data_IF_080681841771
#
_entry.id   IF_080681841771
#
_cell.length_a   1.000
_cell.length_b   1.000
_cell.length_c   1.000
_cell.angle_alpha   90.00
_cell.angle_beta   90.00
_cell.angle_gamma   90.00
#
_symmetry.space_group_name_H-M   'P 1'
#
loop_
_entity.id
_entity.type
_entity.pdbx_description
1 polymer ?
#
# COMPACT_ATOMS: atom_id res chain seq x y z
N UNK A 1 -3.27 6.93 31.19
CA UNK A 1 -3.40 6.38 29.96
C UNK A 1 -2.97 6.52 29.11
N UNK A 2 -2.41 5.96 28.21
CA UNK A 2 -1.58 6.10 26.85
C UNK A 2 -2.63 6.12 25.86
N UNK A 3 -3.36 7.27 25.19
CA UNK A 3 -4.07 7.62 24.27
C UNK A 3 -3.64 6.55 23.35
N UNK A 4 -4.28 5.17 22.99
CA UNK A 4 -4.26 4.93 21.89
C UNK A 4 -4.69 5.98 20.55
N UNK A 5 -3.97 6.06 19.66
CA UNK A 5 -4.11 6.78 18.53
C UNK A 5 -5.47 6.62 18.26
N UNK A 6 -6.24 7.71 17.27
CA UNK A 6 -7.19 7.37 16.73
C UNK A 6 -7.22 6.45 15.58
N UNK A 7 -7.24 5.41 15.40
CA UNK A 7 -7.09 4.87 14.29
C UNK A 7 -7.94 5.21 13.30
N UNK A 8 -7.62 6.54 12.22
CA UNK A 8 -8.26 7.28 11.13
C UNK A 8 -7.91 6.36 10.17
N UNK A 9 -8.60 5.12 9.70
CA UNK A 9 -8.42 4.40 8.47
C UNK A 9 -8.84 5.24 7.19
N UNK A 10 -9.48 6.57 7.46
CA UNK A 10 -9.56 7.61 5.93
C UNK A 10 -7.71 7.64 5.67
N UNK A 11 -7.48 8.26 6.30
CA UNK A 11 -5.87 9.11 6.96
C UNK A 11 -4.87 7.73 6.22
N UNK A 12 -5.29 6.78 6.60
CA UNK A 12 -4.51 5.51 5.72
C UNK A 12 -4.72 5.02 4.58
N UNK A 13 -6.02 5.46 4.09
CA UNK A 13 -6.45 4.97 2.68
C UNK A 13 -5.58 6.13 1.83
N UNK A 14 -5.45 7.43 2.25
CA UNK A 14 -5.34 8.47 1.84
C UNK A 14 -3.66 8.65 1.42
N UNK A 15 -3.07 7.77 2.41
CA UNK A 15 -1.61 7.29 1.90
C UNK A 15 -1.22 6.20 1.27
N UNK A 16 -2.13 5.71 0.30
CA UNK A 16 -2.06 4.44 -0.41
C UNK A 16 -2.05 3.31 0.58
N UNK A 17 -2.34 3.52 1.65
CA UNK A 17 -2.41 2.06 2.64
C UNK A 17 -3.81 1.48 2.33
N UNK A 18 -3.61 0.64 1.79
CA UNK A 18 -5.02 -0.29 1.79
C UNK A 18 -4.47 -1.72 1.37
N UNK A 19 -5.90 -2.98 1.69
CA UNK A 19 -5.47 -3.97 1.03
C UNK A 19 -4.77 -5.44 2.00
N UNK A 20 -4.05 -4.39 3.10
CA UNK A 20 -3.02 -5.48 3.76
C UNK A 20 -3.49 -6.88 4.03
N UNK A 21 -4.52 -7.35 4.45
CA UNK A 21 -5.44 -8.15 4.61
C UNK A 21 -5.42 -8.91 3.20
N UNK A 22 -5.87 -8.31 2.14
CA UNK A 22 -5.55 -9.49 0.51
C UNK A 22 -4.29 -9.55 0.29
N UNK A 23 -3.29 -8.57 0.54
CA UNK A 23 -1.77 -8.99 0.18
C UNK A 23 -1.29 -9.83 1.19
N UNK A 24 -1.14 -9.53 2.52
CA UNK A 24 -1.50 -11.03 3.54
C UNK A 24 -1.70 -12.21 2.84
N UNK A 25 -2.94 -12.45 2.63
CA UNK A 25 -3.60 -13.71 2.59
C UNK A 25 -2.44 -14.28 0.68
N UNK A 26 -2.22 -13.33 -0.54
CA UNK A 26 -1.43 -13.39 -1.40
C UNK A 26 0.04 -13.97 -1.25
N UNK A 27 0.35 -12.98 -0.07
CA UNK A 27 2.05 -13.19 0.44
C UNK A 27 2.10 -14.73 1.36
N UNK A 28 1.21 -15.22 1.59
CA UNK A 28 0.79 -16.29 2.72
C UNK A 28 0.64 -18.12 1.30
N UNK A 29 0.03 -17.41 0.61
CA UNK A 29 -0.12 -18.29 -0.77
C UNK A 29 -1.01 -19.67 -0.24
N UNK A 30 -0.08 -20.92 -0.52
CA UNK A 30 -0.15 -21.97 0.18
C UNK A 30 0.17 -22.53 1.99
N UNK A 31 0.77 -21.26 2.23
CA UNK A 31 1.38 -22.02 4.16
C UNK A 31 0.09 -21.85 4.77
N UNK A 32 0.32 -22.86 5.89
CA UNK A 32 -0.65 -22.97 7.06
C UNK A 32 -0.30 -21.75 7.95
N UNK A 33 -1.44 -21.42 8.34
CA UNK A 33 -1.44 -20.08 9.24
C UNK A 33 -0.72 -20.87 10.48
N UNK A 34 -0.62 -22.32 10.79
CA UNK A 34 0.73 -22.83 11.36
C UNK A 34 2.02 -22.66 11.42
N UNK A 35 1.94 -22.88 10.44
CA UNK A 35 3.34 -22.47 10.08
C UNK A 35 4.17 -21.37 9.78
N UNK A 36 3.29 -19.97 9.28
CA UNK A 36 3.65 -18.78 9.84
C UNK A 36 3.60 -18.09 11.32
N UNK A 37 2.82 -19.14 11.75
CA UNK A 37 2.90 -18.55 13.93
C UNK A 37 4.28 -19.42 14.26
N UNK A 38 4.48 -19.91 13.70
CA UNK A 38 6.24 -20.83 13.95
C UNK A 38 6.88 -20.07 13.84
N UNK A 39 7.24 -19.58 12.22
CA UNK A 39 8.22 -18.84 11.84
C UNK A 39 8.10 -17.32 11.99
N UNK A 40 6.98 -16.78 13.06
CA UNK A 40 7.23 -15.45 13.07
C UNK A 40 6.95 -15.21 14.48
N UNK A 41 6.75 -16.36 15.41
CA UNK A 41 6.68 -16.08 16.86
C UNK A 41 5.75 -15.32 17.43
N UNK A 42 4.23 -14.88 16.06
CA UNK A 42 2.82 -14.42 15.84
C UNK A 42 1.95 -15.99 16.57
N UNK A 43 0.90 -15.14 17.49
CA UNK A 43 -0.26 -16.56 17.64
C UNK A 43 -1.06 -16.41 16.57
N UNK A 44 -1.45 -17.73 15.68
CA UNK A 44 -2.56 -17.87 15.18
C UNK A 44 -3.81 -17.05 14.85
N UNK A 45 -4.01 -16.94 16.30
CA UNK A 45 -5.25 -15.93 16.77
C UNK A 45 -4.71 -14.49 15.87
N UNK A 46 -3.99 -14.29 16.38
CA UNK A 46 -3.32 -12.86 15.86
C UNK A 46 -3.38 -13.09 14.16
N UNK A 47 -2.32 -13.99 13.85
CA UNK A 47 -2.61 -13.65 12.07
C UNK A 47 -4.00 -13.86 11.17
N UNK A 48 -5.08 -14.66 12.14
CA UNK A 48 -6.19 -14.86 11.34
C UNK A 48 -7.08 -13.43 11.67
N UNK A 49 -6.62 -12.78 12.85
CA UNK A 49 -7.21 -11.04 12.76
C UNK A 49 -6.83 -10.38 11.40
N UNK A 50 -5.61 -10.46 10.88
CA UNK A 50 -4.60 -9.66 10.02
C UNK A 50 -5.47 -9.95 9.14
N UNK A 51 -5.70 -11.71 8.51
CA UNK A 51 -6.09 -11.95 7.30
C UNK A 51 -7.29 -11.67 6.89
N UNK A 52 -8.61 -11.69 8.33
CA UNK A 52 -9.60 -11.49 8.16
C UNK A 52 -9.67 -9.55 8.41
N UNK A 53 -8.80 -8.91 8.30
CA UNK A 53 -8.91 -7.56 8.49
C UNK A 53 -9.47 -6.94 9.83
N UNK A 54 -9.68 -7.47 10.81
CA UNK A 54 -10.21 -7.15 12.15
C UNK A 54 -8.95 -6.17 12.65
N UNK A 55 -7.78 -6.05 12.59
CA UNK A 55 -6.91 -5.57 12.84
C UNK A 55 -5.93 -5.37 11.59
N UNK A 56 -5.03 -4.13 12.00
CA UNK A 56 -3.86 -3.82 11.58
C UNK A 56 -3.03 -4.48 12.59
N UNK A 57 -1.52 -4.78 11.67
CA UNK A 57 -0.64 -5.29 12.39
C UNK A 57 0.27 -3.40 12.83
N UNK A 58 1.13 -4.04 13.69
CA UNK A 58 2.41 -2.52 13.54
C UNK A 58 2.82 -2.58 12.81
N UNK A 59 3.91 -1.71 12.64
CA UNK A 59 5.09 -1.88 11.63
C UNK A 59 5.92 -2.93 11.98
N UNK A 60 6.57 -2.97 13.23
CA UNK A 60 7.25 -4.57 13.68
C UNK A 60 6.64 -5.50 13.34
N UNK A 61 5.22 -5.63 13.68
CA UNK A 61 5.06 -7.07 13.32
C UNK A 61 4.72 -7.58 11.70
N UNK A 62 4.55 -6.25 11.06
CA UNK A 62 4.67 -6.26 9.70
C UNK A 62 6.04 -6.39 8.87
N UNK A 63 7.01 -6.14 9.32
CA UNK A 63 8.25 -6.36 9.43
C UNK A 63 8.66 -7.95 9.27
N UNK A 64 8.52 -8.36 10.54
CA UNK A 64 8.56 -10.05 10.60
C UNK A 64 7.22 -10.45 9.41
N UNK A 65 6.27 -10.34 9.54
CA UNK A 65 5.51 -11.04 8.28
C UNK A 65 6.05 -11.03 6.96
N UNK A 66 6.29 -9.86 6.76
CA UNK A 66 7.38 -9.82 5.44
C UNK A 66 8.58 -10.19 5.24
N UNK A 67 9.63 -10.82 6.38
CA UNK A 67 10.75 -11.03 5.95
C UNK A 67 10.01 -13.19 5.87
N UNK A 68 9.06 -13.17 6.63
CA UNK A 68 8.46 -14.95 6.77
C UNK A 68 7.88 -15.19 5.29
N UNK A 69 7.28 -13.80 4.66
CA UNK A 69 6.77 -14.48 3.60
C UNK A 69 7.82 -14.02 2.04
N UNK A 70 8.97 -13.74 2.49
CA UNK A 70 9.78 -13.15 1.56
C UNK A 70 9.22 -11.89 0.47
N UNK A 71 8.49 -10.79 0.85
CA UNK A 71 7.87 -9.75 0.29
C UNK A 71 8.16 -9.07 0.99
N UNK A 72 8.37 -7.92 0.51
CA UNK A 72 8.62 -6.62 0.94
C UNK A 72 7.83 -5.67 2.07
N UNK A 73 8.11 -4.30 2.73
CA UNK A 73 7.25 -4.06 3.38
C UNK A 73 6.01 -3.01 2.86
N UNK A 74 6.96 -2.62 1.94
CA UNK A 74 6.12 -1.86 0.60
C UNK A 74 5.36 -2.26 -0.19
N UNK A 75 5.28 -3.49 -0.21
CA UNK A 75 4.66 -4.66 -1.27
C UNK A 75 3.33 -4.82 -0.30
N UNK A 76 3.57 -4.99 0.98
CA UNK A 76 3.01 -5.45 2.00
C UNK A 76 2.08 -4.63 2.54
N UNK A 77 2.00 -2.90 2.53
CA UNK A 77 1.37 -1.63 2.81
C UNK A 77 0.54 -1.35 1.61
N UNK A 78 1.32 -1.16 0.81
CA UNK A 78 0.47 0.06 -0.38
C UNK A 78 0.11 -0.97 -1.27
N UNK A 79 -0.99 -1.05 -2.16
CA UNK A 79 -1.30 -1.39 -3.56
C UNK A 79 -0.25 -1.03 -4.56
N UNK A 80 -0.15 -1.69 -5.26
CA UNK A 80 0.85 -0.38 -6.87
C UNK A 80 -0.51 0.65 -7.13
N UNK A 81 -0.19 1.43 -6.48
CA UNK A 81 -0.45 2.84 -7.00
C UNK A 81 -0.14 2.90 -8.28
N UNK A 82 -0.69 2.81 -9.18
CA UNK A 82 -0.51 2.93 -10.20
C UNK A 82 0.11 4.69 -10.25
N UNK A 83 1.38 4.75 -9.78
CA UNK A 83 2.10 6.26 -9.94
C UNK A 83 1.55 7.15 -11.40
N UNK A 84 0.10 7.93 -10.40
CA UNK A 84 -0.50 8.38 -11.75
C UNK A 84 0.93 9.60 -11.98
N UNK A 85 1.27 9.17 -13.42
CA UNK A 85 2.06 10.09 -13.83
C UNK A 85 1.57 11.50 -13.90
N UNK A 86 1.43 12.42 -13.11
CA UNK A 86 0.52 13.61 -13.02
C UNK A 86 1.56 14.41 -14.00
N UNK A 87 2.57 13.98 -14.01
CA UNK A 87 3.63 14.27 -15.29
C UNK A 87 3.09 14.03 -16.77
N UNK A 88 1.77 13.83 -17.16
CA UNK A 88 1.19 13.61 -18.32
C UNK A 88 0.40 14.41 -18.75
N UNK A 89 -0.42 14.51 -17.78
CA UNK A 89 -1.88 15.45 -17.82
C UNK A 89 -1.38 16.95 -18.23
N UNK A 90 -0.28 17.63 -18.11
CA UNK A 90 0.29 18.51 -18.25
C UNK A 90 0.89 18.72 -20.22
N UNK A 91 1.86 17.91 -20.76
CA UNK A 91 2.08 18.23 -21.83
C UNK A 91 1.89 18.33 -23.30
N UNK A 92 0.55 18.58 -23.30
CA UNK A 92 -0.83 18.80 -24.32
C UNK A 92 -1.35 20.15 -24.13
N UNK A 93 -0.48 21.07 -24.14
CA UNK A 93 -1.18 22.55 -24.65
C UNK A 93 0.13 23.28 -24.62
N UNK A 94 0.72 22.88 -25.39
CA UNK A 94 1.65 23.97 -26.54
C UNK A 94 1.91 23.97 -27.59
N UNK A 95 0.90 23.74 -27.95
CA UNK A 95 0.53 23.71 -29.28
C UNK A 95 0.66 25.41 -30.02
N UNK A 96 2.08 25.23 -30.87
CA UNK A 96 2.64 26.50 -31.60
C UNK A 96 1.61 27.03 -32.42
N UNK A 97 0.51 27.56 -32.22
CA UNK A 97 -0.23 28.68 -32.98
C UNK A 97 -0.90 29.94 -32.34
N UNK A 98 -0.18 31.16 -32.77
CA UNK A 98 -0.22 31.43 -34.03
C UNK A 98 0.86 32.91 -33.82
N UNK A 99 2.52 33.04 -34.44
CA UNK A 99 2.97 34.40 -34.72
C UNK A 99 2.70 34.35 -35.96
N UNK A 100 2.01 34.53 -36.89
CA UNK A 100 2.11 35.59 -38.44
C UNK A 100 1.97 36.46 -38.49
N UNK A 101 3.43 37.39 -38.73
CA UNK A 101 3.62 38.69 -38.66
C UNK A 101 2.52 39.47 -40.14
N UNK A 102 1.70 40.16 -39.80
CA UNK A 102 1.06 40.99 -40.49
C UNK A 102 1.98 42.41 -41.27
N UNK A 103 1.73 41.86 -42.63
CA UNK A 103 2.56 42.28 -44.00
C UNK A 103 1.66 43.49 -44.17
N UNK A 104 2.08 44.53 -43.83
CA UNK A 104 1.56 45.71 -44.13
C UNK A 104 1.55 45.71 -45.87
N UNK A 105 1.23 45.85 -46.58
CA UNK A 105 0.97 46.92 -47.98
C UNK A 105 -0.23 48.15 -47.85
#
# INVERSE_FOLDING_TARGET
MPRQPIRNFLALKEQGVNNIAQRLQHALGSQSVTDIANQTGLSRATINQYLNAKNLPSLDRLAVLAKATNHSLKWLLFSDIEETRIADKYRLVVSDDVMSPQSTN
#
